data_IF_657831076918
#
_entry.id   IF_657831076918
#
_cell.length_a   1.000
_cell.length_b   1.000
_cell.length_c   1.000
_cell.angle_alpha   90.00
_cell.angle_beta   90.00
_cell.angle_gamma   90.00
#
_symmetry.space_group_name_H-M   'P 1'
#
loop_
_entity.id
_entity.type
_entity.pdbx_description
1 polymer ?
#
# COMPACT_ATOMS: atom_id res chain seq x y z
N UNK A 1 6.25 19.17 3.03
CA UNK A 1 6.37 19.47 1.75
C UNK A 1 5.07 20.16 0.93
N UNK A 2 5.25 21.18 0.05
CA UNK A 2 4.31 22.07 -0.77
C UNK A 2 3.61 20.97 -1.69
N UNK A 3 2.35 21.65 -2.48
CA UNK A 3 1.69 20.77 -3.57
C UNK A 3 2.40 20.98 -4.95
N UNK A 4 3.28 21.71 -5.04
CA UNK A 4 3.98 21.93 -6.37
C UNK A 4 5.32 20.64 -6.40
N UNK A 5 6.11 20.31 -5.10
CA UNK A 5 6.97 19.31 -5.20
C UNK A 5 6.24 17.74 -5.39
N UNK A 6 4.76 17.91 -4.70
CA UNK A 6 4.47 16.72 -4.93
C UNK A 6 4.20 16.23 -6.31
N UNK A 7 3.51 17.13 -7.29
CA UNK A 7 3.31 17.04 -8.55
C UNK A 7 4.47 17.09 -9.38
N UNK A 8 5.75 17.90 -9.13
CA UNK A 8 6.93 17.52 -9.67
C UNK A 8 7.46 15.85 -9.72
N UNK A 9 8.03 15.61 -8.26
CA UNK A 9 7.67 13.88 -8.39
C UNK A 9 6.72 13.14 -9.02
N UNK A 10 5.67 13.83 -8.84
CA UNK A 10 4.60 12.57 -9.62
C UNK A 10 4.66 12.86 -11.23
N UNK A 11 5.43 13.77 -12.31
CA UNK A 11 6.22 14.13 -13.05
C UNK A 11 6.90 13.49 -13.38
N UNK A 12 8.12 13.60 -13.08
CA UNK A 12 9.51 12.37 -12.54
C UNK A 12 9.43 10.83 -12.58
N UNK A 13 8.65 11.00 -11.71
CA UNK A 13 7.54 9.24 -11.50
C UNK A 13 6.91 8.53 -12.98
N UNK A 14 6.10 9.26 -13.54
CA UNK A 14 5.03 8.72 -14.53
C UNK A 14 6.37 9.30 -16.34
N UNK A 15 7.51 9.90 -15.96
CA UNK A 15 8.66 10.08 -17.13
C UNK A 15 9.39 8.73 -16.98
N UNK A 16 9.59 8.51 -15.47
CA UNK A 16 10.26 7.10 -15.90
C UNK A 16 9.31 5.90 -15.79
N UNK A 17 7.89 5.70 -15.29
CA UNK A 17 7.38 4.50 -15.74
C UNK A 17 7.33 4.32 -16.92
N UNK A 18 6.54 5.75 -18.16
CA UNK A 18 7.42 5.15 -19.30
C UNK A 18 8.61 4.78 -20.04
N UNK A 19 9.56 5.65 -19.73
CA UNK A 19 10.94 5.27 -19.76
C UNK A 19 11.45 2.95 -19.59
N UNK A 20 10.61 3.00 -18.67
CA UNK A 20 10.36 1.91 -18.24
C UNK A 20 9.47 0.83 -19.21
N UNK A 21 8.98 1.24 -20.21
CA UNK A 21 8.02 0.82 -20.75
C UNK A 21 7.02 -0.16 -20.20
N UNK A 22 6.24 0.67 -19.14
CA UNK A 22 5.53 0.13 -18.30
C UNK A 22 4.08 1.04 -18.22
N UNK A 23 2.70 0.55 -18.52
CA UNK A 23 1.41 0.97 -18.37
C UNK A 23 1.55 1.55 -17.03
N UNK A 24 1.37 3.25 -16.81
CA UNK A 24 0.86 3.87 -15.31
C UNK A 24 -0.81 3.65 -14.94
N UNK A 25 -1.18 3.14 -15.94
CA UNK A 25 -2.42 2.63 -15.23
C UNK A 25 -3.42 3.73 -15.81
N UNK A 26 -3.13 4.52 -16.56
CA UNK A 26 -4.26 5.43 -16.72
C UNK A 26 -3.82 6.67 -18.51
N UNK A 27 -4.64 6.88 -18.74
CA UNK A 27 -4.45 7.38 -20.17
C UNK A 27 -4.69 8.63 -20.06
N UNK A 28 -4.89 9.24 -21.55
CA UNK A 28 -5.00 10.45 -21.45
C UNK A 28 -6.67 11.37 -21.23
N UNK A 29 -7.11 10.32 -21.16
CA UNK A 29 -8.57 10.31 -20.62
C UNK A 29 -8.85 10.52 -19.39
N UNK A 30 -7.47 10.64 -18.48
CA UNK A 30 -7.64 10.59 -16.88
C UNK A 30 -7.06 12.18 -16.61
N UNK A 31 -8.10 12.64 -16.28
CA UNK A 31 -7.95 14.45 -16.16
C UNK A 31 -8.42 15.03 -14.69
N UNK A 32 -7.64 15.33 -13.90
CA UNK A 32 -8.02 16.29 -12.51
C UNK A 32 -8.82 17.33 -12.97
N UNK A 33 -9.77 17.11 -11.90
CA UNK A 33 -11.38 18.22 -11.98
C UNK A 33 -11.41 18.90 -10.29
N UNK A 34 -11.75 20.12 -10.47
CA UNK A 34 -11.60 20.64 -9.74
C UNK A 34 -13.51 20.17 -9.02
N UNK A 35 -13.51 19.10 -8.31
CA UNK A 35 -15.54 18.75 -8.02
C UNK A 35 -15.97 19.37 -7.09
N UNK A 36 -17.11 20.36 -7.01
CA UNK A 36 -17.89 20.45 -5.93
C UNK A 36 -17.87 20.24 -4.50
N UNK A 37 -17.61 20.67 -3.07
CA UNK A 37 -17.77 19.76 -1.64
C UNK A 37 -18.65 18.55 -1.53
N UNK A 38 -20.07 19.39 -2.10
CA UNK A 38 -20.99 18.51 -1.70
C UNK A 38 -20.96 16.74 -2.72
N UNK A 39 -20.40 17.12 -3.99
CA UNK A 39 -19.82 15.85 -4.50
C UNK A 39 -18.89 15.16 -3.61
N UNK A 40 -18.35 16.14 -3.53
CA UNK A 40 -16.82 15.14 -2.47
C UNK A 40 -16.87 14.42 -1.23
N UNK A 41 -18.39 15.17 -0.74
CA UNK A 41 -18.49 14.43 0.10
C UNK A 41 -19.36 13.02 -0.11
N UNK A 42 -20.61 12.84 -0.81
CA UNK A 42 -20.59 11.87 -0.83
C UNK A 42 -20.10 10.71 -1.80
N UNK A 43 -18.93 11.18 -2.73
CA UNK A 43 -17.59 9.87 -3.21
C UNK A 43 -17.14 9.41 -1.73
N UNK A 44 -16.63 10.61 -0.68
CA UNK A 44 -15.94 9.90 0.56
C UNK A 44 -16.75 8.69 1.53
N UNK A 45 -18.28 8.77 1.66
CA UNK A 45 -19.15 7.81 2.15
C UNK A 45 -19.23 7.05 1.60
N UNK A 46 -18.90 7.12 0.21
CA UNK A 46 -18.85 5.60 -0.56
C UNK A 46 -17.67 5.06 -0.83
N UNK A 47 -16.44 6.05 -0.43
CA UNK A 47 -15.61 4.80 -0.45
C UNK A 47 -15.42 4.31 0.98
N UNK A 48 -15.99 4.65 1.71
CA UNK A 48 -16.16 4.24 3.30
C UNK A 48 -16.80 3.03 3.52
N UNK A 49 -17.84 3.19 2.62
CA UNK A 49 -18.75 2.16 2.41
C UNK A 49 -18.49 1.02 1.32
N UNK A 50 -17.62 1.30 0.39
CA UNK A 50 -17.07 0.04 -0.08
C UNK A 50 -16.33 -0.90 0.17
N UNK A 51 -15.26 -0.33 1.58
CA UNK A 51 -13.99 -0.32 1.79
C UNK A 51 -14.45 -1.56 3.05
N UNK A 52 -15.67 -0.65 3.80
CA UNK A 52 -16.65 -2.08 4.88
C UNK A 52 -16.71 -2.90 4.37
N UNK A 53 -16.81 -3.38 2.69
CA UNK A 53 -17.60 -4.25 2.19
C UNK A 53 -16.41 -5.00 1.64
N UNK A 54 -15.51 -4.22 1.52
CA UNK A 54 -14.12 -5.09 1.03
C UNK A 54 -13.20 -5.95 2.31
N UNK A 55 -13.23 -5.25 3.46
CA UNK A 55 -13.31 -5.89 4.93
C UNK A 55 -13.90 -7.39 5.27
N UNK A 56 -15.55 -7.16 5.23
CA UNK A 56 -16.59 -8.02 5.64
C UNK A 56 -16.40 -8.92 4.44
N UNK A 57 -16.02 -8.89 3.64
CA UNK A 57 -16.08 -10.47 2.14
C UNK A 57 -14.52 -10.69 2.58
N UNK A 58 -13.15 -10.26 2.96
CA UNK A 58 -11.97 -11.35 2.97
C UNK A 58 -12.27 -11.85 4.57
N UNK A 59 -13.07 -11.33 5.70
CA UNK A 59 -13.45 -11.80 6.58
C UNK A 59 -14.34 -13.29 6.30
N UNK A 60 -15.27 -12.93 5.37
CA UNK A 60 -16.26 -14.01 5.00
C UNK A 60 -15.03 -15.37 4.30
N UNK A 61 -14.20 -14.81 3.61
CA UNK A 61 -13.22 -15.40 2.70
C UNK A 61 -12.38 -16.42 3.18
N UNK A 62 -12.19 -16.24 4.57
CA UNK A 62 -11.78 -16.57 5.44
C UNK A 62 -9.89 -16.06 5.84
N UNK A 63 -9.88 -14.47 4.80
CA UNK A 63 -8.35 -13.83 4.96
C UNK A 63 -8.31 -13.29 6.41
N UNK A 64 -7.24 -13.73 7.07
CA UNK A 64 -6.67 -12.87 8.79
C UNK A 64 -7.07 -11.63 8.38
N UNK A 65 -7.04 -10.92 9.53
CA UNK A 65 -7.10 -9.31 9.63
C UNK A 65 -5.97 -8.76 9.99
N UNK A 66 -4.55 -9.82 10.43
CA UNK A 66 -3.23 -9.37 10.40
C UNK A 66 -3.09 -9.49 8.58
N UNK A 67 -3.49 -10.24 8.06
CA UNK A 67 -2.27 -10.12 6.37
C UNK A 67 -3.84 -8.90 5.69
N UNK A 68 -4.77 -8.82 5.81
CA UNK A 68 -5.57 -7.48 5.70
C UNK A 68 -4.97 -6.58 5.81
N UNK A 69 -4.64 -6.10 7.46
CA UNK A 69 -4.14 -4.96 7.47
C UNK A 69 -2.33 -4.15 6.88
N UNK A 70 -1.69 -5.57 6.33
CA UNK A 70 -0.71 -5.62 5.87
C UNK A 70 -0.67 -5.83 4.23
N UNK A 71 -1.87 -6.06 3.92
CA UNK A 71 -2.22 -6.18 2.53
C UNK A 71 -2.69 -4.38 1.19
N UNK A 72 -1.83 -3.71 1.71
CA UNK A 72 -2.28 -2.38 1.01
C UNK A 72 -2.22 -2.35 -0.29
N UNK A 73 -1.79 -2.91 -0.88
CA UNK A 73 -1.75 -2.97 -2.47
C UNK A 73 -2.82 -4.15 -3.19
N UNK A 74 -3.36 -4.68 -2.44
CA UNK A 74 -4.33 -5.42 -2.83
C UNK A 74 -5.93 -5.28 -2.38
N UNK A 75 -5.59 -4.63 -1.13
CA UNK A 75 -6.83 -3.38 -0.41
C UNK A 75 -7.54 -1.78 -1.11
N UNK A 76 -5.92 -1.42 -1.79
CA UNK A 76 -6.03 -0.46 -2.70
C UNK A 76 -6.53 -1.09 -4.97
N UNK A 77 -6.29 -1.78 -4.50
CA UNK A 77 -6.59 -2.84 -5.94
C UNK A 77 -8.13 -3.05 -6.09
N UNK A 78 -8.81 -4.13 -4.85
CA UNK A 78 -10.03 -4.18 -4.86
C UNK A 78 -10.99 -3.06 -4.30
N UNK A 79 -10.21 -1.75 -4.07
CA UNK A 79 -11.07 -0.79 -3.96
C UNK A 79 -11.02 0.21 -5.30
N UNK A 80 -10.08 0.38 -6.21
CA UNK A 80 -10.00 0.98 -7.33
C UNK A 80 -11.04 0.25 -8.21
N UNK A 81 -11.01 -1.55 -8.01
CA UNK A 81 -12.09 -1.90 -9.06
C UNK A 81 -13.41 -2.05 -8.38
N UNK A 82 -13.97 -1.43 -7.47
CA UNK A 82 -15.31 -0.78 -6.75
C UNK A 82 -15.68 -0.04 -7.52
N UNK A 83 -14.70 0.75 -7.19
CA UNK A 83 -15.02 2.34 -7.66
C UNK A 83 -15.29 2.73 -8.79
N UNK A 84 -14.19 1.49 -9.60
CA UNK A 84 -14.67 1.36 -11.24
C UNK A 84 -16.05 1.48 -11.48
N UNK A 85 -16.33 0.47 -10.91
CA UNK A 85 -18.19 0.04 -11.29
C UNK A 85 -18.87 1.37 -10.94
N UNK A 86 -18.35 1.67 -9.83
CA UNK A 86 -19.48 3.12 -9.88
C UNK A 86 -19.20 4.10 -10.97
N UNK A 87 -18.15 4.30 -11.40
CA UNK A 87 -18.15 5.54 -12.32
C UNK A 87 -16.81 6.39 -11.66
N UNK A 88 -16.18 5.74 -11.13
CA UNK A 88 -15.29 7.20 -10.03
C UNK A 88 -14.05 6.82 -10.92
N UNK A 89 -13.28 7.52 -11.49
CA UNK A 89 -11.95 7.10 -12.11
C UNK A 89 -11.25 7.10 -11.18
N UNK A 90 -10.14 6.23 -11.06
CA UNK A 90 -8.74 6.69 -9.77
C UNK A 90 -7.43 5.48 -10.27
N UNK A 91 -6.23 6.30 -9.85
CA UNK A 91 -5.11 5.70 -10.48
C UNK A 91 -4.49 5.21 -9.08
N UNK A 92 -4.17 3.58 -9.49
CA UNK A 92 -3.21 3.15 -8.27
C UNK A 92 -2.28 3.35 -8.24
N UNK A 93 -1.70 4.15 -7.38
CA UNK A 93 -0.41 4.45 -7.21
C UNK A 93 0.56 3.55 -6.53
N UNK A 94 1.70 3.51 -6.69
CA UNK A 94 2.78 2.57 -5.95
C UNK A 94 3.74 3.98 -5.54
N UNK A 95 4.37 3.65 -4.13
CA UNK A 95 5.29 4.92 -3.70
C UNK A 95 5.79 4.62 -2.40
N UNK A 96 6.59 5.69 -1.77
CA UNK A 96 6.85 5.81 -0.26
C UNK A 96 5.53 6.35 0.32
N UNK A 97 5.80 6.72 1.43
CA UNK A 97 5.53 7.54 2.17
C UNK A 97 6.60 8.08 3.44
N UNK A 98 6.34 9.08 4.30
CA UNK A 98 7.36 9.87 5.33
C UNK A 98 6.16 9.94 6.31
N UNK A 99 6.45 9.72 7.10
CA UNK A 99 5.84 9.61 8.56
C UNK A 99 7.02 10.63 9.48
N UNK A 100 6.31 11.70 10.30
CA UNK A 100 7.24 12.27 11.44
C UNK A 100 8.24 12.39 10.27
N UNK A 101 8.48 12.85 9.65
CA UNK A 101 10.16 12.93 8.73
C UNK A 101 10.63 11.62 8.30
N UNK A 102 10.39 10.80 8.92
CA UNK A 102 11.13 9.17 8.84
C UNK A 102 10.43 8.58 7.50
N UNK A 103 11.51 8.00 6.44
CA UNK A 103 11.00 7.62 5.59
C UNK A 103 10.62 6.14 5.86
N UNK A 104 8.90 5.45 5.40
CA UNK A 104 8.73 4.23 6.08
C UNK A 104 9.04 2.97 4.96
N UNK A 105 9.50 3.45 3.61
CA UNK A 105 10.32 2.56 3.28
C UNK A 105 11.87 2.81 2.74
N UNK A 106 12.55 2.20 2.38
CA UNK A 106 13.56 2.68 1.44
C UNK A 106 13.42 2.24 0.00
N UNK A 107 12.72 2.71 -0.89
CA UNK A 107 12.17 2.53 -2.42
C UNK A 107 13.26 3.11 -3.28
N UNK A 108 14.54 2.61 -3.76
CA UNK A 108 15.47 3.23 -4.83
C UNK A 108 14.98 3.12 -6.34
N UNK A 109 14.98 3.68 -6.95
CA UNK A 109 15.31 2.83 -8.46
C UNK A 109 15.94 1.78 -9.16
N UNK A 110 17.32 1.29 -8.05
CA UNK A 110 17.45 0.23 -8.38
C UNK A 110 16.45 -0.99 -7.89
N UNK A 111 16.18 -0.56 -6.78
CA UNK A 111 15.15 -1.34 -5.97
C UNK A 111 13.48 -1.85 -6.96
N UNK A 112 13.58 -0.77 -7.73
CA UNK A 112 11.87 -0.81 -8.62
C UNK A 112 12.50 -1.88 -9.59
N UNK A 113 13.52 -1.66 -10.27
CA UNK A 113 14.61 -2.27 -11.40
C UNK A 113 14.43 -3.51 -11.07
N UNK A 114 15.46 -3.71 -9.41
CA UNK A 114 15.56 -5.34 -9.09
C UNK A 114 13.97 -6.41 -8.91
N UNK A 115 12.80 -5.90 -8.83
CA UNK A 115 11.32 -6.56 -8.57
C UNK A 115 11.37 -6.92 -9.57
N UNK A 116 11.38 -5.80 -10.93
CA UNK A 116 10.90 -6.45 -12.10
C UNK A 116 11.59 -8.20 -12.88
N UNK A 117 12.86 -8.44 -12.04
CA UNK A 117 13.29 -9.98 -12.02
C UNK A 117 13.26 -10.65 -11.16
N UNK A 118 12.42 -10.66 -10.26
CA UNK A 118 12.82 -10.99 -9.23
C UNK A 118 11.25 -11.19 -8.73
N UNK A 119 11.01 -12.77 -8.17
CA UNK A 119 9.72 -13.10 -7.92
C UNK A 119 9.44 -13.21 -6.55
N UNK A 120 9.60 -12.23 -5.98
CA UNK A 120 10.06 -11.77 -4.57
C UNK A 120 8.49 -11.27 -3.78
N UNK A 121 8.10 -11.95 -2.63
CA UNK A 121 7.21 -12.01 -1.96
C UNK A 121 6.39 -11.07 -0.98
N UNK A 122 8.06 -9.80 -0.80
CA UNK A 122 7.85 -8.87 0.13
C UNK A 122 8.36 -7.53 -0.68
N UNK A 123 7.11 -6.95 -1.21
CA UNK A 123 7.38 -5.78 -1.72
C UNK A 123 7.85 -4.59 -0.36
N UNK A 124 9.00 -3.86 -0.40
CA UNK A 124 8.89 -2.62 0.40
C UNK A 124 8.72 -1.17 -0.08
N UNK A 125 7.13 -1.55 -1.02
CA UNK A 125 6.42 -0.32 -1.79
C UNK A 125 5.25 -0.35 -0.85
N UNK A 126 4.40 0.66 -0.92
CA UNK A 126 3.23 0.71 -0.28
C UNK A 126 2.28 1.13 -1.90
N UNK A 127 1.30 0.97 -1.80
CA UNK A 127 -0.13 1.39 -2.76
C UNK A 127 -1.74 2.14 -1.91
N UNK A 128 -1.45 3.05 -3.10
CA UNK A 128 -2.90 3.68 -2.62
C UNK A 128 -3.47 4.23 -3.50
N UNK A 129 -4.63 5.00 -3.95
CA UNK A 129 -5.40 5.77 -4.98
C UNK A 129 -5.26 7.18 -4.97
N UNK A 130 -5.15 7.38 -6.04
CA UNK A 130 -5.32 9.14 -6.54
C UNK A 130 -6.41 9.05 -7.35
N UNK A 131 -7.59 9.97 -7.07
CA UNK A 131 -9.28 10.21 -7.74
C UNK A 131 -8.80 11.22 -8.64
N UNK A 132 -9.78 10.93 -9.61
CA UNK A 132 -9.63 12.28 -10.86
C UNK A 132 -10.21 13.87 -10.09
N UNK A 133 -10.64 13.87 -8.66
CA UNK A 133 -10.96 15.15 -7.61
C UNK A 133 -10.27 15.23 -6.67
N UNK A 134 -8.72 15.06 -7.44
CA UNK A 134 -7.76 15.17 -6.28
C UNK A 134 -7.55 14.53 -5.16
N UNK A 135 -8.35 13.56 -4.67
CA UNK A 135 -8.75 12.96 -3.47
C UNK A 135 -7.89 11.67 -3.51
N UNK A 136 -6.49 11.96 -2.56
CA UNK A 136 -6.10 10.47 -1.75
C UNK A 136 -6.76 9.64 -1.06
N UNK A 137 -6.72 8.84 -1.16
CA UNK A 137 -7.09 7.28 -0.65
C UNK A 137 -6.62 6.94 -0.47
N UNK A 138 -5.92 5.82 0.93
CA UNK A 138 -5.14 5.09 1.98
C UNK A 138 -6.10 4.11 2.35
N UNK A 139 -6.06 3.06 2.34
CA UNK A 139 -6.99 2.05 2.90
C UNK A 139 -6.40 1.17 3.72
N UNK A 140 -5.06 1.92 4.42
CA UNK A 140 -4.05 1.02 5.34
C UNK A 140 -3.55 1.70 6.40
N UNK A 141 -3.36 2.45 6.14
CA UNK A 141 -2.64 4.11 7.31
C UNK A 141 -3.94 4.04 8.73
N UNK A 142 -4.94 4.03 8.61
CA UNK A 142 -5.94 4.07 9.69
C UNK A 142 -5.53 3.04 10.33
N UNK A 143 -5.77 1.68 9.80
CA UNK A 143 -5.63 0.20 10.41
C UNK A 143 -4.98 0.02 11.05
N UNK A 144 -3.02 0.59 10.28
CA UNK A 144 -1.75 0.56 11.55
C UNK A 144 -2.20 1.10 12.91
N UNK A 145 -2.83 2.56 12.77
CA UNK A 145 -2.88 3.10 14.00
C UNK A 145 -3.94 2.66 14.95
N UNK A 146 -4.77 2.07 14.33
CA UNK A 146 -5.84 0.99 14.92
C UNK A 146 -6.19 0.04 15.04
N UNK A 147 -4.43 -0.71 15.28
CA UNK A 147 -4.04 -2.23 15.05
C UNK A 147 -5.29 -3.05 16.10
N UNK A 148 -5.04 -2.90 17.43
CA UNK A 148 -5.66 -3.90 18.10
C UNK A 148 -7.21 -4.04 17.94
N UNK A 149 -7.52 -2.95 17.56
CA UNK A 149 -9.36 -2.47 17.62
C UNK A 149 -9.74 -3.64 16.77
N UNK A 150 -8.89 -3.66 15.55
CA UNK A 150 -9.36 -4.14 14.20
C UNK A 150 -8.66 -5.53 14.23
N UNK A 151 -7.98 -5.95 14.60
CA UNK A 151 -6.81 -7.34 14.97
C UNK A 151 -8.44 -8.04 15.41
N UNK A 152 -8.88 -6.72 16.86
CA UNK A 152 -10.45 -7.78 17.52
C UNK A 152 -11.28 -8.15 17.04
N UNK A 153 -11.32 -7.38 15.70
CA UNK A 153 -12.79 -7.13 14.87
C UNK A 153 -13.64 -6.40 15.31
N UNK A 154 -13.28 -5.44 16.57
CA UNK A 154 -14.13 -4.42 17.21
C UNK A 154 -14.74 -3.32 16.23
N UNK A 155 -13.96 -3.01 15.17
CA UNK A 155 -13.55 -2.18 13.80
C UNK A 155 -13.14 -2.99 12.32
N UNK A 156 -14.39 -2.70 11.69
CA UNK A 156 -13.41 -2.14 10.43
C UNK A 156 -12.68 -1.94 9.56
N UNK A 157 -12.39 -0.71 10.56
CA UNK A 157 -11.69 0.74 9.92
C UNK A 157 -11.67 1.64 9.21
N UNK A 158 -11.22 2.34 8.75
CA UNK A 158 -11.23 3.39 7.90
C UNK A 158 -10.44 3.68 6.79
N UNK A 159 -10.81 3.87 5.87
CA UNK A 159 -9.15 4.27 4.95
C UNK A 159 -8.88 5.49 5.53
N UNK A 160 -8.00 5.98 5.24
CA UNK A 160 -7.18 7.86 5.27
C UNK A 160 -7.29 8.36 3.88
N UNK A 161 -8.41 9.28 3.88
CA UNK A 161 -8.82 9.72 2.98
C UNK A 161 -8.85 11.51 2.71
N UNK A 162 -8.17 12.23 1.78
CA UNK A 162 -7.34 13.75 2.10
C UNK A 162 -7.71 14.05 0.27
N UNK A 163 -7.70 15.53 0.41
CA UNK A 163 -7.57 16.39 -0.64
C UNK A 163 -5.39 16.23 -0.90
N UNK A 164 -5.13 15.63 -1.73
CA UNK A 164 -3.58 15.16 -1.68
C UNK A 164 -2.88 16.77 -1.48
N UNK A 165 -3.47 18.15 -2.01
CA UNK A 165 -2.69 19.30 -1.89
C UNK A 165 -2.87 19.64 -0.32
N UNK A 166 -3.77 19.15 0.62
CA UNK A 166 -3.80 19.43 1.83
C UNK A 166 -3.23 18.55 2.90
N UNK A 167 -2.64 17.58 2.32
CA UNK A 167 -1.75 16.30 3.43
C UNK A 167 -0.47 17.35 4.43
N UNK A 168 -0.69 16.69 5.63
CA UNK A 168 -0.28 17.49 6.75
C UNK A 168 1.26 17.27 6.63
N UNK A 169 1.60 18.06 7.26
CA UNK A 169 3.43 18.23 7.05
C UNK A 169 3.85 16.81 7.84
N UNK A 170 3.27 16.10 8.83
CA UNK A 170 3.81 15.21 9.36
C UNK A 170 3.29 13.25 8.22
N UNK A 171 3.14 13.66 7.66
CA UNK A 171 2.39 12.63 6.74
C UNK A 171 2.89 12.80 5.36
N UNK A 172 3.47 12.04 4.64
CA UNK A 172 3.55 12.90 3.47
C UNK A 172 4.18 11.42 2.23
N UNK A 173 3.72 11.71 0.92
CA UNK A 173 3.43 10.56 0.03
C UNK A 173 4.55 10.75 -0.83
N UNK A 174 5.47 10.05 -1.72
CA UNK A 174 6.03 10.24 -2.45
C UNK A 174 5.71 9.14 -3.86
N UNK A 175 5.24 9.75 -4.43
CA UNK A 175 4.48 8.67 -5.77
C UNK A 175 5.50 7.95 -6.83
N UNK A 176 5.31 6.60 -6.91
CA UNK A 176 6.36 6.62 -7.79
C UNK A 176 5.28 5.83 -9.06
N UNK A 177 4.01 6.25 -9.11
CA UNK A 177 3.24 5.70 -10.11
C UNK A 177 3.43 4.47 -11.38
N UNK A 178 4.16 3.12 -10.99
CA UNK A 178 4.08 2.58 -11.62
C UNK A 178 3.21 1.69 -12.56
N UNK A 179 2.01 1.76 -12.18
CA UNK A 179 1.01 1.29 -12.50
C UNK A 179 0.69 -0.16 -12.39
N UNK A 180 -0.61 -0.89 -12.69
CA UNK A 180 -1.24 -2.16 -12.27
C UNK A 180 0.00 -2.97 -12.92
N UNK A 181 0.53 -2.71 -14.27
CA UNK A 181 1.05 -3.28 -15.08
C UNK A 181 2.59 -4.19 -14.36
N UNK A 182 2.66 -3.17 -13.33
CA UNK A 182 3.96 -2.93 -12.89
C UNK A 182 3.74 -4.29 -11.54
N UNK A 183 2.72 -4.10 -10.83
CA UNK A 183 2.36 -4.81 -9.73
C UNK A 183 2.16 -6.48 -10.21
N UNK A 184 1.40 -6.29 -11.40
CA UNK A 184 1.34 -7.60 -12.25
C UNK A 184 2.95 -8.30 -11.82
N UNK A 185 3.67 -7.70 -12.66
CA UNK A 185 4.67 -8.17 -12.96
C UNK A 185 5.83 -8.60 -11.80
N UNK A 186 5.43 -8.12 -11.05
CA UNK A 186 6.24 -8.88 -9.54
C UNK A 186 5.77 -9.12 -8.67
N UNK A 187 4.14 -9.55 -9.05
CA UNK A 187 3.51 -11.30 -8.35
C UNK A 187 2.73 -10.28 -7.06
N UNK A 188 2.64 -8.90 -6.83
CA UNK A 188 1.98 -8.38 -5.99
C UNK A 188 0.46 -8.21 -5.55
N UNK A 189 -0.09 -8.91 -7.07
CA UNK A 189 -2.02 -9.20 -6.75
C UNK A 189 -1.85 -10.51 -6.66
N UNK A 190 -0.91 -11.42 -6.57
CA UNK A 190 -1.38 -12.33 -5.98
C UNK A 190 -1.65 -12.74 -4.24
N UNK A 191 -2.54 -13.47 -3.70
CA UNK A 191 -2.48 -13.48 -2.36
C UNK A 191 -1.19 -14.12 -1.93
N UNK A 192 -0.76 -13.89 -0.56
CA UNK A 192 -0.17 -14.99 0.29
C UNK A 192 -0.75 -15.90 0.51
N UNK A 193 -1.83 -15.82 0.49
CA UNK A 193 -2.50 -17.82 0.80
C UNK A 193 -2.45 -18.59 -1.07
N UNK A 194 -2.22 -17.70 -2.02
CA UNK A 194 -2.10 -18.30 -3.36
C UNK A 194 -0.55 -18.82 -3.21
N UNK A 195 0.18 -18.69 -2.61
CA UNK A 195 2.00 -18.99 -2.46
C UNK A 195 2.02 -20.43 -1.49
N UNK A 196 0.54 -20.51 -0.85
CA UNK A 196 1.19 -21.48 -0.02
C UNK A 196 0.20 -22.87 -0.66
N UNK A 197 0.80 -23.39 -1.34
CA UNK A 197 0.43 -25.38 -1.58
C UNK A 197 1.72 -25.72 -2.21
N UNK A 198 1.91 -27.44 -2.19
CA UNK A 198 1.15 -27.93 -1.35
C UNK A 198 2.09 -29.52 -0.26
N UNK A 199 2.01 -29.52 0.44
CA UNK A 199 2.75 -31.21 0.85
C UNK A 199 3.95 -31.18 0.56
N UNK A 200 4.64 -30.86 1.55
CA UNK A 200 5.61 -31.57 1.80
C UNK A 200 5.52 -31.93 2.78
N UNK A 201 5.50 -33.21 3.12
CA UNK A 201 5.56 -34.43 3.87
C UNK A 201 6.85 -34.83 4.73
N UNK A 202 7.30 -33.86 5.45
CA UNK A 202 8.27 -33.75 6.60
C UNK A 202 8.19 -34.67 7.59
N UNK A 203 8.43 -35.80 7.69
CA UNK A 203 8.38 -36.78 8.84
C UNK A 203 9.74 -35.91 9.47
N UNK A 204 9.69 -35.14 10.52
CA UNK A 204 10.84 -35.23 11.36
C UNK A 204 10.76 -33.68 11.94
N UNK A 205 10.21 -33.38 13.18
CA UNK A 205 10.63 -32.80 14.27
C UNK A 205 9.68 -31.32 13.93
N UNK A 206 8.93 -31.37 14.12
CA UNK A 206 7.44 -29.61 14.46
C UNK A 206 7.74 -29.55 16.12
N UNK A 207 9.06 -28.80 16.05
CA UNK A 207 9.16 -28.11 17.24
C UNK A 207 8.82 -26.61 16.61
N UNK A 208 7.73 -26.22 17.37
CA UNK A 208 6.90 -24.80 17.37
C UNK A 208 8.36 -24.15 17.36
N UNK A 209 8.89 -23.28 16.11
CA UNK A 209 9.42 -22.22 16.50
C UNK A 209 8.89 -21.03 16.37
N UNK A 210 8.20 -20.29 17.76
CA UNK A 210 8.21 -18.93 17.42
C UNK A 210 9.30 -18.37 16.87
N UNK A 211 8.74 -17.63 16.05
CA UNK A 211 9.90 -16.63 15.57
C UNK A 211 10.24 -15.56 16.84
N UNK A 212 11.11 -16.33 17.51
CA UNK A 212 11.40 -14.88 18.38
C UNK A 212 12.29 -13.85 17.53
N UNK A 213 11.71 -12.67 18.57
CA UNK A 213 11.91 -11.34 17.62
C UNK A 213 13.34 -11.47 17.75
N UNK A 214 14.03 -10.87 17.48
CA UNK A 214 15.68 -10.66 16.86
C UNK A 214 16.34 -10.17 18.23
N UNK A 215 17.03 -10.84 18.70
CA UNK A 215 17.40 -9.84 20.33
C UNK A 215 17.94 -8.67 19.77
N UNK A 216 17.82 -7.82 20.70
CA UNK A 216 18.20 -6.30 20.25
C UNK A 216 19.21 -6.06 20.33
N UNK A 217 20.42 -6.65 20.40
CA UNK A 217 21.93 -6.72 19.75
C UNK A 217 22.47 -7.17 19.10
N UNK A 218 21.58 -8.01 18.23
CA UNK A 218 21.82 -8.90 16.91
C UNK A 218 21.80 -7.52 15.42
N UNK A 219 22.37 -7.89 14.49
CA UNK A 219 22.70 -6.99 13.37
C UNK A 219 20.83 -7.76 12.49
N UNK A 220 20.37 -6.02 12.27
CA UNK A 220 19.15 -6.46 11.91
C UNK A 220 19.04 -7.37 10.96
N UNK A 221 17.81 -8.10 10.58
CA UNK A 221 17.58 -8.75 9.71
C UNK A 221 17.46 -7.69 8.33
N UNK A 222 17.05 -6.42 8.56
CA UNK A 222 17.30 -5.46 6.87
C UNK A 222 18.16 -5.30 6.54
N UNK A 223 19.61 -5.95 6.80
CA UNK A 223 20.84 -5.97 6.07
C UNK A 223 21.17 -4.51 6.26
N UNK A 224 20.45 -3.65 7.12
CA UNK A 224 21.29 -2.12 6.98
C UNK A 224 22.08 -2.02 7.74
N UNK A 225 23.20 -2.98 8.33
CA UNK A 225 24.56 -3.33 9.08
C UNK A 225 24.03 -3.11 10.45
N UNK A 226 23.29 -2.43 10.94
CA UNK A 226 22.43 -2.11 12.21
C UNK A 226 21.87 -2.92 12.86
N UNK A 227 21.86 -2.63 14.40
CA UNK A 227 21.46 -3.65 15.58
C UNK A 227 20.11 -3.56 15.50
N UNK A 228 19.42 -4.54 15.56
CA UNK A 228 18.16 -4.61 15.58
C UNK A 228 16.82 -3.96 16.15
N UNK A 229 17.63 -3.11 17.68
CA UNK A 229 17.07 -2.63 18.16
C UNK A 229 17.38 -0.67 17.70
N UNK A 230 18.44 -0.40 16.34
CA UNK A 230 18.52 0.63 16.13
C UNK A 230 17.75 0.80 14.70
N UNK A 231 17.68 -0.05 13.81
CA UNK A 231 16.61 -0.33 12.71
C UNK A 231 15.25 -1.07 13.30
N UNK A 232 14.84 -2.08 12.62
CA UNK A 232 13.66 -2.30 12.70
C UNK A 232 12.79 -2.65 14.17
N UNK A 233 13.61 -2.71 15.44
CA UNK A 233 13.33 -3.01 16.75
C UNK A 233 13.06 -1.11 17.40
N UNK A 234 13.13 -0.30 16.45
CA UNK A 234 12.11 0.94 17.16
C UNK A 234 10.74 0.85 16.90
N UNK A 235 10.58 0.94 18.54
CA UNK A 235 8.61 1.15 18.18
C UNK A 235 9.45 2.20 19.98
N UNK A 236 9.15 3.48 19.11
CA UNK A 236 9.08 4.83 19.79
C UNK A 236 8.79 5.80 18.94
#
# INVERSE_FOLDING_TARGET
MNTEEYWRLWDESLLRTLGLNLNPSFGAEFEFKDVPLEKIRGTISLIEDIFTKIIKKRDQDGVSREITRLDCTRLSYELQGELKKNGIKSILVTGDYVFHGEPMYNVSEKYIFSQLGASSPGMGLHTWLVLDNYLLVDPSIIIFNEKEKFLAKEIDGKPYITDIEKINSDLFYIPFVLGEEYLIKINALHSISDVLLPDVDVKGDLHANALSEPSRNTLCPCDSGDKYKYCCGKLT
#
